data_IF_150356220318
#
_entry.id   IF_150356220318
#
_cell.length_a   1.000
_cell.length_b   1.000
_cell.length_c   1.000
_cell.angle_alpha   90.00
_cell.angle_beta   90.00
_cell.angle_gamma   90.00
#
_symmetry.space_group_name_H-M   'P 1'
#
loop_
_entity.id
_entity.type
_entity.pdbx_description
1 polymer ?
#
# COMPACT_ATOMS: atom_id res chain seq x y z
N UNK A 1 14.37 28.97 9.12
CA UNK A 1 13.69 29.36 10.30
C UNK A 1 14.27 30.15 11.44
N UNK A 2 13.12 31.28 11.92
CA UNK A 2 13.30 32.12 12.89
C UNK A 2 13.76 31.69 14.30
N UNK A 3 14.66 31.73 15.42
CA UNK A 3 14.80 31.44 16.57
C UNK A 3 13.31 32.08 17.23
N UNK A 4 12.68 32.61 17.14
CA UNK A 4 11.29 32.83 17.83
C UNK A 4 10.29 31.97 17.11
N UNK A 5 10.27 31.72 15.95
CA UNK A 5 9.04 30.00 15.96
C UNK A 5 9.63 29.02 16.33
N UNK A 6 11.04 28.82 16.11
CA UNK A 6 11.40 27.83 17.21
C UNK A 6 11.22 27.44 17.95
N UNK A 7 11.62 28.50 19.04
CA UNK A 7 10.75 28.42 20.53
C UNK A 7 9.50 28.68 20.60
N UNK A 8 8.61 29.05 19.74
CA UNK A 8 7.51 28.62 19.76
C UNK A 8 6.78 26.83 19.54
N UNK A 9 7.03 26.81 18.52
CA UNK A 9 7.11 25.22 18.53
C UNK A 9 7.68 24.45 19.36
N UNK A 10 9.21 24.44 20.07
CA UNK A 10 9.67 24.15 21.26
C UNK A 10 8.45 24.24 22.51
N UNK A 11 8.12 25.35 22.60
CA UNK A 11 6.93 24.97 23.83
C UNK A 11 5.38 24.78 23.60
N UNK A 12 5.22 24.56 22.60
CA UNK A 12 4.12 22.96 21.95
C UNK A 12 4.73 22.26 22.29
N UNK A 13 5.25 21.93 21.18
CA UNK A 13 5.87 20.19 21.54
C UNK A 13 6.65 19.59 22.52
N UNK A 14 7.31 20.60 23.42
CA UNK A 14 8.06 20.41 24.59
C UNK A 14 9.40 20.02 24.20
N UNK A 15 10.06 19.68 24.47
CA UNK A 15 11.80 18.85 24.22
C UNK A 15 11.63 17.39 23.71
N UNK A 16 10.62 16.72 24.52
CA UNK A 16 10.32 15.28 23.91
C UNK A 16 10.04 15.21 22.20
N UNK A 17 9.58 16.13 21.75
CA UNK A 17 9.00 16.67 20.66
C UNK A 17 9.48 17.54 19.46
N UNK A 18 11.06 17.77 19.76
CA UNK A 18 11.61 18.31 18.79
C UNK A 18 12.59 17.86 18.74
N UNK A 19 13.25 17.95 17.12
CA UNK A 19 14.52 17.71 17.11
C UNK A 19 15.14 18.61 15.80
N UNK A 20 16.29 19.25 16.35
CA UNK A 20 17.09 19.60 15.69
C UNK A 20 18.36 19.09 15.50
N UNK A 21 18.68 18.11 16.14
CA UNK A 21 19.77 17.82 16.18
C UNK A 21 20.57 16.86 14.44
N UNK A 22 21.51 17.24 14.05
CA UNK A 22 21.49 17.08 12.77
C UNK A 22 21.90 15.18 12.69
N UNK A 23 22.44 14.25 13.23
CA UNK A 23 22.43 12.89 13.36
C UNK A 23 21.08 12.36 13.31
N UNK A 24 20.65 12.70 15.05
CA UNK A 24 19.11 12.33 14.88
C UNK A 24 18.04 12.54 14.29
N UNK A 25 18.15 13.58 13.36
CA UNK A 25 16.95 13.66 11.90
C UNK A 25 17.47 12.66 11.18
N UNK A 26 18.30 12.25 10.88
CA UNK A 26 18.85 11.25 9.77
C UNK A 26 17.96 10.45 9.41
N UNK A 27 17.29 9.43 10.15
CA UNK A 27 16.30 8.57 9.99
C UNK A 27 15.17 9.18 9.54
N UNK A 28 14.33 10.73 9.72
CA UNK A 28 13.76 11.00 8.81
C UNK A 28 13.76 11.59 7.62
N UNK A 29 14.67 11.64 6.96
CA UNK A 29 15.56 12.47 6.03
C UNK A 29 15.79 11.33 4.65
N UNK A 30 15.43 10.03 4.73
CA UNK A 30 15.80 9.28 3.91
C UNK A 30 14.68 8.14 4.04
N UNK A 31 14.14 7.38 2.59
CA UNK A 31 12.96 6.65 2.90
C UNK A 31 14.01 5.65 2.95
N UNK A 32 13.23 4.58 3.16
CA UNK A 32 12.83 2.80 3.27
C UNK A 32 14.46 2.17 2.59
N UNK A 33 14.07 2.85 1.18
CA UNK A 33 14.83 1.79 0.01
C UNK A 33 16.26 2.85 -0.20
N UNK A 34 16.46 3.96 0.35
CA UNK A 34 17.64 4.84 -0.02
C UNK A 34 17.24 5.63 -1.20
N UNK A 35 16.42 5.75 -1.50
CA UNK A 35 15.72 6.06 -3.36
C UNK A 35 15.73 7.78 -2.96
N UNK A 36 15.16 8.50 -1.95
CA UNK A 36 15.45 9.54 -1.91
C UNK A 36 16.08 10.25 -0.54
N UNK A 37 16.63 11.56 -0.57
CA UNK A 37 17.18 12.13 0.60
C UNK A 37 17.17 13.45 0.56
N UNK A 38 16.77 13.91 1.93
CA UNK A 38 16.16 15.54 2.30
C UNK A 38 17.01 16.25 3.21
N UNK A 39 16.48 17.49 3.85
CA UNK A 39 17.14 17.99 4.49
C UNK A 39 15.95 19.25 4.80
N UNK A 40 15.77 19.27 6.54
CA UNK A 40 14.75 19.73 7.21
C UNK A 40 15.01 20.85 8.19
N UNK A 41 14.57 21.80 8.46
CA UNK A 41 14.97 22.77 9.60
C UNK A 41 14.49 22.13 10.94
N UNK A 42 13.56 21.01 10.97
CA UNK A 42 13.81 20.17 12.49
C UNK A 42 12.42 19.17 12.04
N UNK A 43 12.86 18.56 12.67
CA UNK A 43 11.54 17.28 12.87
C UNK A 43 10.47 17.69 14.49
N UNK A 44 9.34 17.55 14.22
CA UNK A 44 8.53 17.73 15.22
C UNK A 44 7.87 16.41 15.28
N UNK A 45 7.36 15.96 16.87
CA UNK A 45 6.56 14.76 17.14
C UNK A 45 5.73 15.58 17.73
N UNK A 46 4.60 16.15 17.67
CA UNK A 46 3.37 16.71 18.96
C UNK A 46 2.92 14.92 19.51
N UNK A 47 2.36 15.04 20.48
CA UNK A 47 1.33 13.86 21.34
C UNK A 47 0.38 14.11 21.32
N UNK A 48 -0.48 15.24 20.81
CA UNK A 48 -1.88 15.22 20.82
C UNK A 48 -2.29 16.11 19.62
N UNK A 49 -3.60 16.28 19.03
CA UNK A 49 -4.19 17.32 17.98
C UNK A 49 -4.08 18.22 18.24
N UNK A 50 -4.34 19.09 19.41
CA UNK A 50 -4.05 20.13 19.96
C UNK A 50 -2.58 20.79 19.69
N UNK A 51 -1.34 19.74 19.95
CA UNK A 51 -0.26 19.98 19.00
C UNK A 51 -0.21 20.27 18.05
N UNK A 52 -0.67 19.35 16.94
CA UNK A 52 0.15 19.56 16.06
C UNK A 52 -0.98 20.55 15.43
N UNK A 53 -2.27 20.72 15.51
CA UNK A 53 -2.95 22.23 15.07
C UNK A 53 -2.53 23.49 15.62
N UNK A 54 -1.52 23.32 17.00
CA UNK A 54 -0.55 25.13 17.29
C UNK A 54 0.57 24.78 16.44
N UNK A 55 1.12 23.72 15.99
CA UNK A 55 2.60 23.34 15.04
C UNK A 55 1.83 24.09 13.84
N UNK A 56 0.92 23.29 13.18
CA UNK A 56 0.20 24.11 12.03
C UNK A 56 0.27 25.46 11.44
N UNK A 57 -0.63 26.21 12.80
CA UNK A 57 -0.84 27.59 12.92
C UNK A 57 0.42 28.40 12.78
N UNK A 58 1.09 28.22 13.70
CA UNK A 58 2.82 28.54 13.96
C UNK A 58 3.43 28.44 12.47
N UNK A 59 3.83 27.48 11.66
CA UNK A 59 4.13 26.98 10.21
C UNK A 59 3.46 28.11 9.29
N UNK A 60 2.04 27.95 9.40
CA UNK A 60 0.96 28.55 8.26
C UNK A 60 1.59 30.17 8.53
N UNK A 61 1.65 30.88 9.60
CA UNK A 61 1.76 31.98 10.33
C UNK A 61 3.38 32.73 9.52
N UNK A 62 4.19 31.86 9.31
CA UNK A 62 5.91 31.77 9.30
C UNK A 62 5.67 31.70 7.83
N UNK A 63 5.26 31.09 7.10
CA UNK A 63 5.54 30.60 5.23
C UNK A 63 6.04 29.14 5.39
N UNK A 64 6.04 28.60 6.37
CA UNK A 64 7.43 27.17 6.47
C UNK A 64 6.18 26.09 6.03
N UNK A 65 6.70 25.40 5.33
CA UNK A 65 6.28 24.35 4.40
C UNK A 65 6.58 22.44 6.00
N UNK A 66 5.17 22.10 5.69
CA UNK A 66 5.40 20.89 6.68
C UNK A 66 5.20 19.97 5.61
N UNK A 67 6.04 18.49 6.39
CA UNK A 67 5.92 17.22 5.46
C UNK A 67 5.42 16.36 6.64
N UNK A 68 4.13 15.68 6.24
CA UNK A 68 3.62 14.32 7.53
C UNK A 68 4.38 13.38 7.05
N UNK A 69 4.57 12.48 8.37
CA UNK A 69 5.44 11.58 8.25
C UNK A 69 4.66 10.36 9.39
N UNK A 70 4.36 9.38 9.14
CA UNK A 70 4.30 8.33 9.48
C UNK A 70 5.29 7.49 9.91
N UNK A 71 5.39 5.84 9.94
CA UNK A 71 6.22 5.17 9.81
C UNK A 71 7.58 5.08 8.63
N UNK A 72 7.38 6.39 7.97
CA UNK A 72 8.31 6.42 6.78
C UNK A 72 8.83 4.87 5.81
N UNK A 73 7.75 3.97 5.74
CA UNK A 73 8.07 2.82 4.80
C UNK A 73 6.98 3.70 3.23
N UNK A 74 6.47 4.56 3.17
CA UNK A 74 6.08 5.01 1.61
C UNK A 74 7.44 4.88 0.69
N UNK A 75 6.82 4.33 -0.04
CA UNK A 75 7.65 4.08 -1.41
C UNK A 75 7.91 5.22 -2.80
N UNK A 76 7.07 6.17 -2.50
CA UNK A 76 7.13 7.29 -3.74
C UNK A 76 7.70 8.98 -3.14
N UNK A 77 8.45 8.71 -2.08
CA UNK A 77 8.77 9.99 -1.56
C UNK A 77 8.33 10.65 -1.00
N UNK A 78 7.21 10.33 -0.86
CA UNK A 78 5.85 11.48 -0.69
C UNK A 78 6.04 11.96 1.32
N UNK A 79 6.83 10.76 2.03
CA UNK A 79 7.68 11.34 3.47
C UNK A 79 8.52 12.10 3.34
N UNK A 80 9.59 12.00 2.67
CA UNK A 80 10.28 13.19 2.46
C UNK A 80 11.22 14.12 2.31
N UNK A 81 11.67 15.35 3.04
CA UNK A 81 11.18 16.70 2.85
C UNK A 81 12.19 17.11 1.24
N UNK A 82 12.35 18.03 0.74
CA UNK A 82 13.36 18.81 0.06
C UNK A 82 14.42 18.86 -0.09
N UNK A 83 15.48 18.93 -0.93
CA UNK A 83 16.94 19.12 -0.30
C UNK A 83 17.03 20.73 0.29
N UNK A 84 15.99 21.53 0.06
CA UNK A 84 16.52 23.40 0.81
C UNK A 84 16.68 23.50 2.57
N UNK A 85 16.18 22.24 2.75
CA UNK A 85 16.17 22.61 4.47
C UNK A 85 15.48 23.66 5.30
N UNK A 86 14.64 24.00 4.41
CA UNK A 86 13.11 25.06 5.00
C UNK A 86 12.15 24.61 5.26
N UNK A 87 12.00 23.16 5.40
CA UNK A 87 10.76 22.49 5.54
C UNK A 87 11.22 21.53 6.80
N UNK A 88 9.31 21.99 7.37
CA UNK A 88 9.84 20.82 8.83
C UNK A 88 9.19 19.72 8.23
N UNK A 89 9.74 18.29 9.04
CA UNK A 89 8.96 16.89 8.97
C UNK A 89 7.95 17.51 10.58
N UNK A 90 6.95 17.15 10.14
CA UNK A 90 5.98 16.61 11.26
C UNK A 90 5.39 15.12 11.28
N UNK A 91 6.16 14.49 12.22
CA UNK A 91 5.98 13.26 12.43
C UNK A 91 4.77 12.28 13.50
N UNK A 92 3.73 11.55 13.41
CA UNK A 92 2.90 11.41 14.05
C UNK A 92 3.54 10.47 15.27
N UNK A 93 4.87 10.33 15.19
CA UNK A 93 4.68 8.74 15.88
C UNK A 93 4.60 8.96 17.57
N UNK A 94 4.22 10.12 18.01
CA UNK A 94 4.22 10.04 19.57
C UNK A 94 2.67 9.96 19.73
N UNK A 95 2.06 10.11 18.53
CA UNK A 95 0.33 9.92 18.85
C UNK A 95 -0.30 8.24 19.11
N UNK A 96 0.18 7.49 20.01
CA UNK A 96 -0.33 6.03 19.58
C UNK A 96 -1.11 5.74 20.65
N UNK A 97 -1.97 6.40 20.73
CA UNK A 97 -3.30 5.12 21.52
C UNK A 97 -4.24 5.33 21.09
N UNK A 98 -4.55 3.58 21.37
CA UNK A 98 -6.06 3.46 20.54
C UNK A 98 -6.86 3.93 22.04
N UNK A 99 -7.83 4.58 21.35
CA UNK A 99 -9.08 5.38 22.14
C UNK A 99 -9.65 5.23 22.62
N UNK A 100 -10.42 3.60 22.00
CA UNK A 100 -11.79 2.80 22.19
C UNK A 100 -11.76 2.10 21.50
N UNK A 101 -11.97 0.80 21.92
CA UNK A 101 -12.53 -0.66 21.37
C UNK A 101 -14.52 -1.22 21.87
N UNK A 102 -14.74 -0.68 20.62
CA UNK A 102 -16.35 -1.03 20.66
C UNK A 102 -16.68 -2.50 20.04
N UNK A 103 -16.28 -3.55 20.79
CA UNK A 103 -16.93 -4.71 20.15
C UNK A 103 -18.38 -5.03 20.14
N UNK A 104 -19.18 -4.10 20.21
CA UNK A 104 -20.49 -4.11 19.79
C UNK A 104 -20.81 -3.78 18.37
N UNK A 105 -20.20 -2.60 18.51
CA UNK A 105 -20.23 -1.47 17.15
C UNK A 105 -19.26 -1.80 15.65
N UNK A 106 -18.20 -3.13 16.49
CA UNK A 106 -17.55 -3.57 15.67
C UNK A 106 -16.57 -2.40 15.20
N UNK A 107 -16.11 -1.32 15.93
CA UNK A 107 -15.11 -0.38 15.48
C UNK A 107 -13.85 -0.29 16.88
N UNK A 108 -13.15 0.46 15.94
CA UNK A 108 -11.56 0.92 16.60
C UNK A 108 -11.25 2.31 16.64
N UNK A 109 -11.08 2.79 17.52
CA UNK A 109 -11.14 4.60 17.79
C UNK A 109 -9.62 4.53 17.90
N UNK A 110 -8.56 5.17 16.69
CA UNK A 110 -7.10 5.51 17.34
C UNK A 110 -6.32 6.14 16.81
N UNK A 111 -4.97 6.76 17.61
CA UNK A 111 -4.41 8.12 16.69
C UNK A 111 -3.86 7.31 15.79
N UNK A 112 -3.27 8.83 14.70
CA UNK A 112 -2.87 8.29 13.41
C UNK A 112 -1.42 7.42 13.68
N UNK A 113 -0.46 7.84 14.31
CA UNK A 113 0.39 6.88 14.77
C UNK A 113 0.79 5.61 15.54
N UNK A 114 -0.31 4.97 15.56
CA UNK A 114 -0.62 3.85 15.99
C UNK A 114 0.04 2.95 14.86
N UNK A 115 1.03 1.97 14.94
CA UNK A 115 1.60 0.70 14.23
C UNK A 115 0.41 0.12 14.07
N UNK A 116 0.20 -0.47 12.92
CA UNK A 116 -0.75 -1.40 11.78
C UNK A 116 -0.66 -2.32 12.91
N UNK A 117 0.97 -3.59 12.84
CA UNK A 117 0.49 -4.55 14.00
C UNK A 117 -0.12 -4.27 15.23
N UNK A 118 -0.50 -3.23 16.09
CA UNK A 118 -0.32 -3.05 17.03
C UNK A 118 -1.71 -3.15 17.13
N UNK A 119 -2.17 -2.02 15.99
CA UNK A 119 -3.46 -2.36 16.08
C UNK A 119 -4.51 -3.66 15.80
N UNK A 120 -3.55 -4.35 14.67
CA UNK A 120 -4.49 -5.92 14.65
C UNK A 120 -4.06 -6.46 16.16
N UNK A 121 -3.39 -6.22 16.88
CA UNK A 121 -2.98 -7.04 18.14
C UNK A 121 -3.78 -6.79 18.84
N UNK A 122 -4.53 -5.52 19.27
CA UNK A 122 -5.64 -5.10 20.04
C UNK A 122 -6.86 -5.67 19.61
N UNK A 123 -7.20 -5.39 18.08
CA UNK A 123 -8.29 -6.01 17.58
C UNK A 123 -8.32 -7.46 18.09
N UNK A 124 -7.64 -8.15 18.03
CA UNK A 124 -7.72 -9.61 18.53
C UNK A 124 -7.61 -10.02 19.83
N UNK A 125 -6.93 -9.36 20.62
CA UNK A 125 -7.24 -9.35 22.13
C UNK A 125 -9.19 -9.19 22.60
N UNK A 126 -9.90 -8.97 22.05
CA UNK A 126 -10.97 -8.77 22.16
C UNK A 126 -11.77 -9.65 20.93
N UNK A 127 -11.27 -10.49 20.36
CA UNK A 127 -11.76 -11.53 19.49
C UNK A 127 -12.51 -11.14 17.96
N UNK A 128 -11.77 -10.53 17.41
CA UNK A 128 -11.94 -9.69 16.81
C UNK A 128 -10.50 -9.25 15.26
N UNK A 129 -10.72 -8.99 14.12
CA UNK A 129 -10.11 -9.04 12.97
C UNK A 129 -9.81 -7.48 12.58
N UNK A 130 -8.90 -6.56 12.32
CA UNK A 130 -8.70 -5.40 11.67
C UNK A 130 -8.04 -6.30 10.37
N UNK A 131 -8.76 -6.13 9.28
CA UNK A 131 -7.85 -7.10 8.06
C UNK A 131 -6.95 -6.32 6.98
N UNK A 132 -6.45 -5.10 7.17
CA UNK A 132 -5.53 -4.70 6.08
C UNK A 132 -4.29 -5.51 6.77
N UNK A 133 -3.46 -6.29 5.94
CA UNK A 133 -2.28 -7.11 5.98
C UNK A 133 -1.43 -6.06 4.89
N UNK A 134 -0.16 -6.05 5.04
CA UNK A 134 1.12 -5.33 4.55
C UNK A 134 2.57 -5.88 4.91
N UNK A 135 3.49 -5.59 4.36
CA UNK A 135 4.72 -6.27 4.38
C UNK A 135 5.42 -5.31 4.89
N UNK A 136 4.87 -4.09 5.70
CA UNK A 136 5.43 -2.98 6.25
C UNK A 136 4.31 -2.78 7.75
N UNK A 137 3.72 -3.84 8.07
CA UNK A 137 2.81 -3.83 9.06
C UNK A 137 3.32 -3.34 10.16
N UNK A 138 4.50 -4.21 10.93
CA UNK A 138 5.76 -3.38 12.06
C UNK A 138 6.46 -2.31 12.07
N UNK A 139 5.77 -1.21 11.09
CA UNK A 139 6.55 -0.11 11.37
C UNK A 139 5.40 0.81 10.61
N UNK A 140 4.50 0.28 9.47
CA UNK A 140 3.75 1.44 8.89
C UNK A 140 2.71 2.11 10.24
N UNK A 141 1.98 3.29 9.67
CA UNK A 141 1.23 4.00 11.34
C UNK A 141 -0.12 3.97 10.33
N UNK A 142 -0.82 4.39 11.45
CA UNK A 142 -2.71 3.98 10.26
C UNK A 142 -3.24 5.53 9.81
N UNK A 143 -2.60 6.55 9.96
CA UNK A 143 -2.45 8.06 9.51
C UNK A 143 -1.65 7.72 8.27
N UNK A 144 -0.60 6.76 8.05
CA UNK A 144 -0.02 6.75 6.65
C UNK A 144 -0.97 5.68 6.17
N UNK A 145 -0.93 4.61 6.52
CA UNK A 145 -2.38 3.77 6.04
C UNK A 145 -3.14 4.36 5.20
N UNK A 146 -3.90 5.32 6.03
CA UNK A 146 -5.16 6.39 5.12
C UNK A 146 -4.54 7.52 4.49
N UNK A 147 -3.34 8.01 4.65
CA UNK A 147 -2.69 8.93 3.79
C UNK A 147 -2.42 8.44 2.23
N UNK A 148 -2.18 7.27 2.13
CA UNK A 148 -1.87 6.87 1.29
C UNK A 148 -3.08 5.60 0.32
N UNK A 149 -4.15 5.53 1.03
CA UNK A 149 -4.77 4.17 0.48
C UNK A 149 -4.63 3.22 0.87
N UNK A 150 -3.80 2.75 1.52
CA UNK A 150 -2.74 1.34 1.50
C UNK A 150 -4.24 0.35 1.41
N UNK A 151 -3.54 -0.85 0.29
CA UNK A 151 -4.13 -1.94 0.02
C UNK A 151 -3.43 -2.64 0.52
N UNK A 152 -3.28 -4.28 0.26
CA UNK A 152 -2.86 -5.50 0.60
C UNK A 152 -3.67 -6.67 0.43
N UNK A 153 -3.32 -7.48 0.55
CA UNK A 153 -3.65 -9.03 -0.05
C UNK A 153 -4.97 -9.50 0.29
N UNK A 154 -5.71 -9.05 1.60
CA UNK A 154 -7.09 -8.97 1.59
C UNK A 154 -8.03 -8.09 1.31
N UNK A 155 -7.62 -7.10 -0.01
CA UNK A 155 -8.22 -6.04 -0.26
C UNK A 155 -9.51 -6.61 -1.06
N UNK A 156 -9.41 -7.59 -1.92
CA UNK A 156 -10.37 -8.54 -2.04
C UNK A 156 -11.37 -9.08 -1.43
N UNK A 157 -11.41 -9.13 -0.57
CA UNK A 157 -12.62 -9.20 0.55
C UNK A 157 -13.25 -8.43 1.68
N UNK A 158 -12.29 -7.25 2.24
CA UNK A 158 -12.34 -6.67 3.16
C UNK A 158 -12.02 -4.61 2.31
N UNK A 159 -11.39 -4.96 1.63
CA UNK A 159 -11.32 -3.23 0.48
C UNK A 159 -10.29 -2.92 1.56
N UNK A 160 -9.74 -2.17 0.78
CA UNK A 160 -8.42 -1.25 1.22
C UNK A 160 -8.55 -0.21 2.52
N UNK A 161 -7.75 0.92 3.28
CA UNK A 161 -8.06 1.71 4.16
C UNK A 161 -9.23 2.87 3.66
N UNK A 162 -9.45 2.92 2.47
CA UNK A 162 -10.77 3.59 2.50
C UNK A 162 -12.06 3.13 2.96
N UNK A 163 -12.20 2.23 2.54
CA UNK A 163 -13.25 1.13 2.95
C UNK A 163 -13.22 0.46 4.20
N UNK A 164 -12.35 0.29 4.71
CA UNK A 164 -12.05 0.33 6.53
C UNK A 164 -12.40 1.18 7.64
N UNK A 165 -12.82 2.48 7.02
CA UNK A 165 -12.88 3.67 7.53
C UNK A 165 -14.13 4.06 7.83
N UNK A 166 -14.47 4.82 8.57
CA UNK A 166 -15.59 5.27 9.49
C UNK A 166 -15.64 6.73 9.50
N UNK A 167 -14.80 7.26 10.75
CA UNK A 167 -14.44 8.74 10.41
C UNK A 167 -13.10 9.02 10.72
N UNK A 168 -12.92 10.05 10.41
CA UNK A 168 -11.29 10.48 10.82
C UNK A 168 -11.47 12.04 11.72
N UNK A 169 -10.46 12.34 12.23
CA UNK A 169 -10.18 13.73 12.71
C UNK A 169 -8.95 14.20 12.10
N UNK A 170 -8.68 15.27 11.48
CA UNK A 170 -7.68 16.13 10.30
C UNK A 170 -7.57 17.65 11.02
N UNK A 171 -6.18 17.93 11.22
CA UNK A 171 -5.88 19.39 11.16
C UNK A 171 -5.77 19.94 9.76
N UNK A 172 -6.44 20.84 9.59
CA UNK A 172 -6.51 21.54 8.00
C UNK A 172 -5.21 22.67 8.13
N UNK A 173 -4.76 22.66 6.79
CA UNK A 173 -3.70 23.57 6.70
C UNK A 173 -3.37 25.05 7.52
N UNK A 174 -4.50 25.36 7.92
CA UNK A 174 -4.86 26.93 8.88
C UNK A 174 -4.83 26.42 10.23
N UNK A 175 -4.71 24.72 10.38
CA UNK A 175 -4.31 24.55 11.83
C UNK A 175 -5.93 24.47 12.50
N UNK A 176 -7.07 24.41 12.04
CA UNK A 176 -8.44 24.42 12.39
C UNK A 176 -8.55 22.89 12.46
N UNK A 177 -9.11 22.00 13.43
CA UNK A 177 -9.34 20.41 13.43
C UNK A 177 -10.53 20.50 12.93
N UNK A 178 -10.88 19.51 11.84
CA UNK A 178 -12.12 19.06 11.79
C UNK A 178 -12.10 17.26 12.22
N UNK A 179 -13.42 17.62 13.16
CA UNK A 179 -13.52 16.08 13.95
C UNK A 179 -14.41 15.07 13.24
N UNK A 180 -14.57 14.81 12.76
CA UNK A 180 -15.65 13.36 12.05
C UNK A 180 -15.42 12.32 12.62
N UNK A 181 -14.68 11.73 13.76
CA UNK A 181 -14.85 10.98 14.45
C UNK A 181 -16.32 10.24 14.50
N UNK A 182 -16.98 9.82 14.22
CA UNK A 182 -17.81 8.72 13.83
C UNK A 182 -18.19 7.16 13.88
N UNK A 183 -18.48 6.26 14.69
CA UNK A 183 -18.52 5.07 14.52
C UNK A 183 -20.07 4.58 13.74
N UNK A 184 -20.60 5.41 12.62
CA UNK A 184 -21.65 4.98 12.24
C UNK A 184 -21.71 4.20 11.00
N UNK A 185 -22.32 3.66 10.88
CA UNK A 185 -22.35 2.84 9.01
C UNK A 185 -22.88 3.39 8.16
N UNK A 186 -23.72 4.55 8.65
CA UNK A 186 -24.75 5.30 7.61
C UNK A 186 -24.88 6.55 8.70
N UNK A 187 -24.28 7.66 7.40
CA UNK A 187 -24.46 9.24 7.90
C UNK A 187 -24.71 9.96 7.00
N UNK A 188 -25.65 10.23 5.80
CA UNK A 188 -25.74 11.10 4.85
C UNK A 188 -25.91 12.35 5.24
N UNK A 189 -25.49 12.99 5.69
CA UNK A 189 -25.70 14.20 6.47
C UNK A 189 -24.87 15.57 5.55
N UNK A 190 -24.75 15.18 4.15
CA UNK A 190 -23.67 15.83 3.54
C UNK A 190 -23.03 15.44 2.79
N UNK A 191 -21.71 15.90 2.26
CA UNK A 191 -20.59 15.40 1.85
C UNK A 191 -20.08 14.57 2.90
N UNK A 192 -19.19 13.35 2.05
CA UNK A 192 -18.55 12.27 3.06
C UNK A 192 -16.77 13.05 2.79
N UNK A 193 -16.76 14.03 3.59
CA UNK A 193 -15.23 14.99 4.06
C UNK A 193 -14.13 13.79 3.64
N UNK A 194 -14.11 12.80 4.78
CA UNK A 194 -13.28 11.72 4.69
C UNK A 194 -12.51 11.20 3.61
N UNK A 195 -13.32 11.31 2.39
CA UNK A 195 -12.57 10.67 1.36
C UNK A 195 -11.86 12.05 0.74
N UNK A 196 -11.68 13.05 0.91
CA UNK A 196 -10.88 13.96 0.54
C UNK A 196 -9.08 13.36 1.25
N UNK A 197 -9.31 13.69 2.38
CA UNK A 197 -8.19 12.91 2.99
C UNK A 197 -7.20 11.41 3.06
N UNK A 198 -8.39 10.81 2.62
CA UNK A 198 -7.98 9.51 2.51
C UNK A 198 -7.25 9.13 1.01
N UNK A 199 -5.73 8.17 0.64
CA UNK A 199 -5.34 8.78 -0.51
C UNK A 199 -4.57 10.22 -0.79
N UNK A 200 -4.84 11.01 -0.04
CA UNK A 200 -4.62 13.08 0.01
C UNK A 200 -2.91 12.84 -0.23
N UNK A 201 -2.36 11.73 0.49
CA UNK A 201 -0.55 11.62 0.85
C UNK A 201 -0.21 12.84 1.66
N UNK A 202 -1.03 13.58 2.57
CA UNK A 202 -1.15 14.68 3.69
C UNK A 202 -1.02 16.08 2.36
N UNK A 203 -1.14 16.00 1.65
CA UNK A 203 -1.20 17.40 0.76
C UNK A 203 -2.30 18.50 0.94
N UNK A 204 -3.56 17.55 1.65
CA UNK A 204 -5.08 18.44 2.22
C UNK A 204 -4.82 18.89 3.60
N UNK A 205 -4.39 18.17 4.34
CA UNK A 205 -4.17 18.01 5.78
C UNK A 205 -3.36 17.07 6.62
N UNK A 206 -3.69 16.57 7.65
CA UNK A 206 -2.75 16.14 8.55
C UNK A 206 -3.80 15.55 9.94
N UNK A 207 -4.06 13.80 9.29
CA UNK A 207 -4.75 12.60 9.78
C UNK A 207 -4.47 12.50 11.31
N UNK A 208 -5.35 13.50 12.24
CA UNK A 208 -4.46 12.76 13.74
C UNK A 208 -5.33 11.60 14.31
N UNK A 209 -6.32 11.15 13.98
CA UNK A 209 -7.40 9.81 14.74
C UNK A 209 -8.13 9.66 13.48
N UNK A 210 -8.19 7.92 13.62
CA UNK A 210 -9.47 7.38 13.06
C UNK A 210 -10.37 6.33 13.89
N UNK A 211 -11.82 6.28 13.11
CA UNK A 211 -12.49 5.16 13.52
C UNK A 211 -12.63 4.28 12.53
N UNK A 212 -12.32 3.11 12.91
CA UNK A 212 -11.76 1.84 12.23
C UNK A 212 -12.73 0.78 12.21
N UNK A 213 -13.53 -0.12 10.80
CA UNK A 213 -13.85 -1.22 11.07
C UNK A 213 -13.19 -2.38 11.93
N UNK A 214 -14.05 -3.03 12.74
CA UNK A 214 -13.03 -4.00 12.96
C UNK A 214 -14.28 -5.79 12.48
N UNK A 215 -13.94 -6.74 12.20
CA UNK A 215 -14.55 -7.55 11.81
C UNK A 215 -14.88 -8.97 12.49
N UNK A 216 -15.18 -9.59 12.48
CA UNK A 216 -15.28 -11.15 13.33
C UNK A 216 -13.80 -12.03 12.87
N UNK A 217 -13.05 -12.36 14.34
CA UNK A 217 -11.99 -13.18 14.20
C UNK A 217 -11.97 -14.55 13.20
N UNK A 218 -10.92 -14.90 12.63
CA UNK A 218 -10.89 -15.84 11.26
C UNK A 218 -10.67 -17.09 12.55
N UNK A 219 -11.48 -17.95 12.16
CA UNK A 219 -11.00 -18.88 13.25
C UNK A 219 -11.04 -20.62 12.60
N UNK A 220 -10.99 -20.87 11.32
CA UNK A 220 -10.49 -21.56 10.21
C UNK A 220 -10.11 -21.02 8.97
N UNK A 221 -8.90 -21.19 8.27
CA UNK A 221 -8.11 -20.79 7.54
C UNK A 221 -7.48 -22.15 6.59
N UNK A 222 -7.58 -21.76 5.27
CA UNK A 222 -6.75 -22.87 4.32
C UNK A 222 -5.99 -22.29 3.27
N UNK A 223 -5.04 -22.65 2.62
CA UNK A 223 -3.87 -22.06 1.62
C UNK A 223 -3.59 -23.35 0.83
N UNK A 224 -4.48 -22.97 -0.59
CA UNK A 224 -3.16 -23.98 -1.65
C UNK A 224 -2.51 -22.81 -2.62
N UNK A 225 -1.95 -23.78 -2.81
CA UNK A 225 -0.55 -23.11 -4.03
C UNK A 225 -0.82 -24.22 -5.63
N UNK A 226 -1.26 -23.50 -6.47
CA UNK A 226 -1.84 -23.76 -7.73
C UNK A 226 -1.21 -23.19 -8.99
N UNK A 227 -0.62 -24.22 -9.67
CA UNK A 227 -0.19 -24.04 -11.36
C UNK A 227 -0.85 -24.33 -11.98
N UNK A 228 -0.97 -22.95 -13.03
CA UNK A 228 -2.17 -22.52 -13.85
C UNK A 228 -1.04 -22.95 -15.69
N UNK A 229 -1.63 -23.19 -16.60
CA UNK A 229 -1.10 -23.08 -17.90
C UNK A 229 -1.01 -21.52 -18.64
N UNK A 230 -2.11 -20.07 -17.69
CA UNK A 230 -2.26 -18.84 -18.55
C UNK A 230 -2.48 -18.15 -16.80
N UNK A 231 -2.26 -16.23 -17.17
CA UNK A 231 -3.17 -15.62 -16.63
C UNK A 231 -4.81 -15.93 -16.93
N UNK A 232 -4.96 -16.02 -18.25
CA UNK A 232 -6.33 -16.49 -18.21
C UNK A 232 -6.85 -17.32 -17.45
N UNK A 233 -6.06 -18.32 -16.93
CA UNK A 233 -6.93 -19.52 -16.07
C UNK A 233 -7.08 -19.30 -15.24
N UNK A 234 -5.93 -18.36 -14.19
CA UNK A 234 -6.39 -17.41 -12.89
C UNK A 234 -7.32 -16.76 -12.81
N UNK A 235 -7.81 -16.08 -13.86
CA UNK A 235 -8.81 -15.00 -14.02
C UNK A 235 -10.52 -15.64 -13.83
N UNK A 236 -10.31 -16.93 -14.70
CA UNK A 236 -11.43 -18.11 -14.55
C UNK A 236 -11.63 -19.02 -13.05
N UNK A 237 -10.26 -19.05 -12.45
CA UNK A 237 -9.94 -19.85 -11.37
C UNK A 237 -11.14 -18.59 -10.19
N UNK A 238 -10.58 -17.78 -9.96
CA UNK A 238 -10.93 -16.60 -9.30
C UNK A 238 -12.07 -16.71 -9.40
N UNK A 239 -13.09 -16.60 -10.25
CA UNK A 239 -14.25 -16.55 -10.94
C UNK A 239 -14.65 -17.65 -10.21
N UNK A 240 -14.52 -18.94 -10.56
CA UNK A 240 -15.42 -19.71 -10.36
C UNK A 240 -15.14 -20.54 -8.39
N UNK A 241 -13.88 -19.77 -7.59
CA UNK A 241 -13.32 -20.02 -6.78
C UNK A 241 -14.33 -19.02 -5.69
N UNK A 242 -15.03 -17.81 -6.56
CA UNK A 242 -15.88 -16.85 -5.79
C UNK A 242 -17.37 -17.19 -5.72
N UNK A 243 -17.56 -17.55 -7.03
CA UNK A 243 -18.46 -18.73 -7.23
C UNK A 243 -19.23 -19.67 -5.87
N UNK A 244 -18.38 -20.35 -5.82
CA UNK A 244 -18.08 -21.68 -4.70
C UNK A 244 -18.12 -20.75 -3.07
N UNK A 245 -17.20 -19.73 -2.87
CA UNK A 245 -16.59 -19.88 -1.59
C UNK A 245 -17.19 -18.50 -1.01
N UNK A 246 -17.84 -17.66 -2.39
CA UNK A 246 -18.33 -16.32 -2.03
C UNK A 246 -17.18 -15.67 -0.51
N UNK A 247 -17.66 -14.72 0.07
CA UNK A 247 -16.88 -13.83 1.18
C UNK A 247 -15.73 -14.67 2.04
N UNK A 248 -15.68 -16.38 1.76
CA UNK A 248 -14.51 -16.95 2.51
C UNK A 248 -13.20 -16.62 1.74
N UNK A 249 -13.33 -16.29 0.64
CA UNK A 249 -12.27 -15.99 -0.36
C UNK A 249 -11.53 -14.94 0.45
N UNK A 250 -10.13 -15.10 0.88
CA UNK A 250 -9.36 -13.56 1.44
C UNK A 250 -8.19 -13.17 0.63
N UNK A 251 -7.51 -14.83 0.30
CA UNK A 251 -6.25 -14.23 -0.57
C UNK A 251 -6.62 -14.73 -2.10
N UNK A 252 -6.10 -14.16 -3.49
CA UNK A 252 -5.73 -14.76 -4.57
C UNK A 252 -5.10 -14.18 -4.86
N UNK A 253 -3.49 -14.65 -5.13
CA UNK A 253 -2.45 -14.17 -5.73
C UNK A 253 -1.55 -14.81 -6.87
N UNK A 254 -1.51 -14.41 -7.78
CA UNK A 254 -1.01 -14.43 -8.80
C UNK A 254 0.64 -14.23 -9.18
N UNK A 255 1.38 -15.17 -9.57
CA UNK A 255 2.98 -15.16 -9.95
C UNK A 255 3.61 -15.69 -10.86
N UNK A 256 4.02 -14.85 -12.17
CA UNK A 256 4.76 -15.81 -13.20
C UNK A 256 5.87 -16.71 -12.81
N UNK A 257 6.45 -17.61 -13.49
CA UNK A 257 7.37 -18.51 -13.07
C UNK A 257 9.04 -17.42 -13.25
N UNK A 258 9.07 -16.46 -13.71
CA UNK A 258 10.35 -15.74 -13.28
C UNK A 258 10.08 -15.08 -12.03
N UNK A 259 9.20 -14.95 -11.51
CA UNK A 259 8.79 -14.36 -9.76
C UNK A 259 9.14 -15.08 -9.30
N UNK A 260 8.86 -16.44 -9.12
CA UNK A 260 9.14 -17.95 -8.11
C UNK A 260 10.56 -17.73 -8.21
N UNK A 261 10.89 -18.30 -9.45
CA UNK A 261 12.84 -18.58 -10.10
C UNK A 261 13.20 -17.50 -8.76
N UNK A 262 12.94 -16.45 -8.93
CA UNK A 262 14.12 -15.38 -8.43
C UNK A 262 14.04 -15.47 -7.12
N UNK A 263 12.67 -15.76 -6.09
CA UNK A 263 12.29 -16.44 -4.46
C UNK A 263 13.30 -17.87 -4.43
N UNK A 264 13.23 -19.08 -5.13
CA UNK A 264 13.83 -20.14 -5.10
C UNK A 264 15.36 -19.86 -5.15
N UNK A 265 16.14 -18.79 -5.45
CA UNK A 265 17.59 -18.67 -6.09
C UNK A 265 18.01 -17.70 -4.75
N UNK A 266 17.10 -16.85 -4.03
CA UNK A 266 18.00 -15.92 -3.48
C UNK A 266 16.87 -15.97 -1.88
N UNK A 267 15.71 -16.42 -1.46
CA UNK A 267 14.94 -16.59 -0.06
C UNK A 267 16.02 -17.75 0.27
N UNK A 268 16.24 -18.46 1.39
CA UNK A 268 16.81 -19.21 2.30
C UNK A 268 15.55 -20.11 3.02
N UNK A 269 15.45 -20.94 2.62
CA UNK A 269 14.54 -21.90 3.44
C UNK A 269 13.21 -22.11 2.22
N UNK A 270 12.62 -21.79 1.26
CA UNK A 270 11.89 -22.02 0.22
C UNK A 270 12.49 -22.74 -0.42
N UNK A 271 11.49 -23.73 -1.06
CA UNK A 271 11.21 -24.79 -2.29
C UNK A 271 10.11 -24.69 -2.99
N UNK A 272 10.61 -25.52 -4.38
CA UNK A 272 9.35 -25.37 -5.21
C UNK A 272 8.80 -26.61 -4.64
N UNK A 273 7.29 -25.97 -4.36
CA UNK A 273 6.19 -26.56 -4.60
C UNK A 273 6.04 -27.91 -5.39
N UNK A 274 6.05 -28.11 -6.45
CA UNK A 274 6.41 -29.06 -7.37
C UNK A 274 7.20 -29.82 -7.71
N UNK A 275 7.34 -30.55 -8.84
CA UNK A 275 8.62 -31.52 -9.62
C UNK A 275 9.44 -30.48 -10.94
N UNK A 276 7.61 -30.03 -11.33
CA UNK A 276 8.02 -29.61 -12.62
C UNK A 276 7.55 -27.89 -12.80
N UNK A 277 8.47 -27.27 -13.77
CA UNK A 277 8.45 -25.37 -13.72
C UNK A 277 6.48 -25.33 -14.70
N UNK A 278 5.73 -25.03 -14.23
CA UNK A 278 4.71 -23.71 -14.87
C UNK A 278 4.94 -22.77 -14.68
N UNK A 279 4.22 -22.10 -15.88
CA UNK A 279 4.42 -20.56 -16.59
C UNK A 279 3.81 -19.99 -15.23
N UNK A 280 2.83 -19.94 -14.74
CA UNK A 280 2.44 -19.33 -13.55
C UNK A 280 1.66 -20.24 -12.30
N UNK A 281 1.53 -18.95 -11.12
CA UNK A 281 0.67 -19.49 -9.81
C UNK A 281 -0.07 -18.87 -9.35
N UNK A 282 -1.22 -19.60 -8.96
CA UNK A 282 -1.97 -18.84 -7.63
C UNK A 282 -1.65 -19.43 -6.26
N UNK A 283 -1.32 -18.45 -5.16
CA UNK A 283 -1.55 -19.12 -4.12
C UNK A 283 -3.40 -18.69 -3.62
N UNK A 284 -4.09 -19.20 -3.15
CA UNK A 284 -5.57 -19.38 -2.39
C UNK A 284 -5.67 -19.58 -1.06
N UNK A 285 -6.47 -18.23 -0.66
CA UNK A 285 -6.44 -18.79 0.69
C UNK A 285 -8.28 -18.27 0.83
N UNK A 286 -8.55 -19.54 1.72
CA UNK A 286 -10.30 -19.51 2.30
C UNK A 286 -9.70 -18.90 3.87
N UNK A 287 -10.73 -18.12 4.86
CA UNK A 287 -11.04 -18.29 5.86
C UNK A 287 -12.25 -17.86 6.09
N UNK A 288 -12.62 -18.75 7.03
CA UNK A 288 -14.16 -18.88 8.12
C UNK A 288 -14.11 -18.23 9.56
N UNK A 289 -15.22 -17.84 10.06
CA UNK A 289 -15.23 -17.47 11.03
C UNK A 289 -15.77 -18.63 12.19
N UNK A 290 -16.05 -19.67 11.69
CA UNK A 290 -16.49 -20.63 12.55
C UNK A 290 -15.12 -21.58 12.66
N UNK A 291 -14.49 -22.40 14.06
CA UNK A 291 -13.74 -23.07 13.64
C UNK A 291 -13.47 -24.22 13.17
N UNK A 292 -14.36 -24.49 12.75
CA UNK A 292 -14.41 -26.08 11.74
C UNK A 292 -15.41 -26.28 10.70
N UNK A 293 -15.03 -24.51 9.52
CA UNK A 293 -15.56 -24.53 8.82
C UNK A 293 -14.96 -25.86 7.46
N UNK A 294 -15.64 -26.28 6.83
CA UNK A 294 -15.18 -27.50 6.00
C UNK A 294 -14.23 -26.43 4.67
N UNK A 295 -13.22 -26.12 4.95
CA UNK A 295 -12.78 -25.08 3.77
C UNK A 295 -12.09 -25.74 3.18
N UNK A 296 -11.30 -27.00 3.54
CA UNK A 296 -10.19 -27.91 2.70
C UNK A 296 -11.61 -28.38 1.75
N UNK A 297 -12.50 -29.04 2.13
CA UNK A 297 -13.65 -29.56 1.19
C UNK A 297 -13.69 -28.85 -0.17
N UNK A 298 -14.48 -27.30 0.61
CA UNK A 298 -14.88 -26.06 -0.59
C UNK A 298 -13.41 -26.37 -1.91
N UNK A 299 -12.29 -26.18 -1.11
CA UNK A 299 -11.19 -25.95 -1.76
C UNK A 299 -10.51 -27.18 -3.11
N UNK A 300 -10.65 -28.16 -2.33
CA UNK A 300 -10.81 -29.29 -3.04
C UNK A 300 -12.05 -29.21 -4.02
N UNK A 301 -13.08 -29.31 -3.71
CA UNK A 301 -14.23 -28.99 -4.97
C UNK A 301 -13.94 -28.06 -5.62
N UNK A 302 -13.52 -26.89 -5.51
CA UNK A 302 -13.15 -25.64 -6.33
C UNK A 302 -11.80 -26.57 -7.49
N UNK A 303 -10.78 -26.77 -6.83
CA UNK A 303 -9.67 -27.71 -7.29
C UNK A 303 -9.53 -28.68 -8.28
N UNK A 304 -11.23 -29.55 -7.91
CA UNK A 304 -11.43 -30.47 -8.86
C UNK A 304 -12.38 -30.05 -10.04
N UNK A 305 -12.72 -29.18 -10.11
CA UNK A 305 -13.82 -28.28 -11.34
C UNK A 305 -12.66 -27.71 -11.87
N UNK A 306 -11.47 -27.10 -11.04
CA UNK A 306 -10.42 -26.36 -11.62
C UNK A 306 -9.47 -27.40 -12.64
N UNK A 307 -9.63 -28.51 -12.26
CA UNK A 307 -8.58 -29.45 -13.02
C UNK A 307 -9.33 -30.17 -14.59
N UNK A 308 -10.65 -30.20 -14.27
CA UNK A 308 -11.66 -30.88 -14.88
C UNK A 308 -11.67 -29.65 -16.80
N UNK A 309 -11.89 -28.56 -15.91
CA UNK A 309 -11.75 -27.19 -17.05
C UNK A 309 -10.33 -27.13 -17.54
N UNK A 310 -9.44 -27.79 -17.16
CA UNK A 310 -7.82 -27.39 -17.38
C UNK A 310 -7.06 -26.13 -17.23
N UNK A 311 -7.89 -25.59 -16.06
CA UNK A 311 -7.64 -24.21 -15.55
C UNK A 311 -6.31 -24.71 -14.40
N UNK A 312 -6.42 -25.40 -14.16
CA UNK A 312 -5.15 -25.96 -12.95
C UNK A 312 -4.48 -26.93 -13.71
N UNK A 313 -2.94 -26.74 -12.93
CA UNK A 313 -2.03 -28.23 -13.80
C UNK A 313 -1.68 -28.79 -12.88
N UNK A 314 -1.49 -28.44 -11.69
CA UNK A 314 -0.79 -28.99 -10.28
C UNK A 314 -1.55 -28.41 -9.09
N UNK A 315 -1.18 -28.99 -7.94
CA UNK A 315 -2.09 -28.26 -6.80
C UNK A 315 -1.39 -28.52 -5.48
N UNK A 316 -0.75 -27.78 -4.33
CA UNK A 316 -0.51 -28.35 -3.15
C UNK A 316 -1.21 -27.56 -2.14
N UNK A 317 -2.09 -28.45 -1.54
CA UNK A 317 -3.24 -27.74 -0.16
C UNK A 317 -2.18 -27.85 1.26
N UNK A 318 -2.19 -26.90 1.63
CA UNK A 318 -1.35 -26.63 3.01
C UNK A 318 -2.33 -27.57 4.19
N UNK A 319 -1.52 -28.56 4.64
CA UNK A 319 -1.93 -29.41 6.01
C UNK A 319 -1.15 -29.05 6.81
N UNK A 320 -0.69 -27.94 7.54
CA UNK A 320 0.02 -26.83 8.62
C UNK A 320 -0.31 -25.77 8.24
N UNK A 321 0.11 -25.23 9.66
CA UNK A 321 0.48 -23.85 9.65
C UNK A 321 2.01 -23.66 9.13
N UNK A 322 2.61 -24.48 9.80
CA UNK A 322 3.78 -24.19 8.79
C UNK A 322 4.11 -24.45 7.15
N UNK A 323 3.37 -24.86 6.52
CA UNK A 323 3.50 -25.17 5.01
C UNK A 323 2.62 -23.76 4.70
N UNK A 324 1.60 -23.51 5.19
CA UNK A 324 0.85 -22.18 5.20
C UNK A 324 1.68 -20.95 4.81
N UNK A 325 3.05 -20.74 6.23
CA UNK A 325 3.85 -19.79 5.89
C UNK A 325 4.66 -20.24 4.78
N UNK A 326 5.10 -21.29 4.65
CA UNK A 326 5.83 -21.58 3.49
C UNK A 326 5.41 -21.28 2.20
N UNK A 327 4.36 -21.65 1.83
CA UNK A 327 3.54 -20.89 0.69
C UNK A 327 3.39 -19.36 0.66
N UNK A 328 3.05 -18.52 1.77
CA UNK A 328 3.37 -17.27 1.81
C UNK A 328 4.40 -16.62 1.80
N UNK A 329 5.71 -17.63 2.39
CA UNK A 329 7.17 -16.86 1.91
C UNK A 329 7.59 -17.16 0.39
N UNK A 330 6.96 -17.78 -0.60
CA UNK A 330 6.89 -17.60 -1.56
C UNK A 330 6.65 -16.39 -2.35
N UNK A 331 5.62 -16.05 -2.14
CA UNK A 331 4.69 -14.91 -2.55
C UNK A 331 5.34 -13.66 -1.79
N UNK A 332 5.76 -13.59 -0.47
CA UNK A 332 6.18 -12.00 0.00
C UNK A 332 7.36 -12.30 0.10
N UNK A 333 8.47 -13.03 -0.55
CA UNK A 333 10.03 -12.69 -0.53
C UNK A 333 10.11 -12.49 -2.43
N UNK A 334 9.15 -12.13 -3.50
CA UNK A 334 9.10 -12.11 -4.34
C UNK A 334 10.51 -10.37 -4.45
N UNK A 335 9.93 -9.60 -4.02
CA UNK A 335 10.21 -7.87 -3.90
C UNK A 335 11.60 -8.27 -3.01
N UNK A 336 12.08 -8.88 -2.15
CA UNK A 336 13.30 -8.82 -1.95
C UNK A 336 14.17 -9.35 -2.79
N UNK A 337 13.84 -10.65 -3.66
CA UNK A 337 14.99 -11.49 -4.00
C UNK A 337 14.90 -10.88 -5.41
N UNK A 338 13.78 -10.11 -5.94
CA UNK A 338 14.00 -9.27 -7.09
C UNK A 338 15.53 -8.25 -6.79
N UNK A 339 15.51 -7.83 -5.57
CA UNK A 339 16.80 -6.56 -5.44
C UNK A 339 17.82 -7.68 -5.95
N UNK A 340 17.88 -8.87 -5.34
CA UNK A 340 19.44 -9.93 -5.62
C UNK A 340 19.37 -9.68 -7.17
N UNK A 341 18.47 -9.57 -7.97
CA UNK A 341 19.02 -9.83 -9.48
C UNK A 341 19.21 -8.60 -10.23
N UNK A 342 19.64 -7.30 -9.81
CA UNK A 342 20.70 -6.27 -10.02
C UNK A 342 19.46 -5.18 -10.04
N UNK A 343 19.42 -4.24 -10.82
CA UNK A 343 18.47 -2.82 -10.63
C UNK A 343 17.02 -3.32 -11.42
N UNK A 344 15.53 -3.40 -10.24
CA UNK A 344 15.03 -3.57 -10.74
C UNK A 344 13.78 -2.15 -11.06
N UNK A 345 13.18 -2.54 -12.13
CA UNK A 345 12.25 -1.16 -12.40
C UNK A 345 10.92 -1.58 -12.10
N UNK A 346 10.49 -1.23 -11.39
CA UNK A 346 8.90 -1.42 -10.63
C UNK A 346 8.01 -0.53 -11.21
N UNK A 347 6.96 -0.78 -11.40
CA UNK A 347 5.70 -1.05 -11.48
C UNK A 347 4.71 -0.76 -11.01
N UNK A 348 3.67 -0.52 -9.95
CA UNK A 348 2.53 -1.05 -9.53
C UNK A 348 1.39 -0.45 -9.91
N UNK A 349 0.64 -1.12 -10.56
CA UNK A 349 -0.52 -0.54 -11.72
C UNK A 349 -1.69 -1.62 -11.46
N UNK A 350 -2.43 -0.94 -11.77
CA UNK A 350 -4.18 -1.93 -11.84
C UNK A 350 -4.85 -1.69 -13.30
N UNK A 351 -5.69 -2.68 -13.81
CA UNK A 351 -6.22 -2.85 -14.18
C UNK A 351 -7.49 -3.90 -14.27
N UNK A 352 -8.60 -3.62 -14.87
CA UNK A 352 -10.02 -4.32 -14.56
C UNK A 352 -9.41 -5.62 -14.44
N UNK A 353 -10.22 -6.63 -13.49
CA UNK A 353 -9.63 -8.10 -13.73
C UNK A 353 -9.69 -8.74 -14.81
N UNK A 354 -10.99 -8.74 -15.41
CA UNK A 354 -11.21 -8.94 -16.95
C UNK A 354 -10.06 -8.71 -18.07
N UNK A 355 -9.40 -7.57 -17.69
CA UNK A 355 -8.58 -6.90 -18.59
C UNK A 355 -7.06 -7.74 -18.28
N UNK A 356 -6.54 -8.52 -17.11
CA UNK A 356 -5.41 -8.93 -16.95
C UNK A 356 -4.60 -9.82 -17.58
N UNK A 357 -5.66 -11.15 -18.48
CA UNK A 357 -4.57 -11.70 -19.11
C UNK A 357 -4.65 -11.12 -20.92
N UNK A 358 -4.97 -9.91 -20.90
CA UNK A 358 -5.00 -9.35 -22.14
C UNK A 358 -3.77 -8.28 -22.26
N UNK A 359 -3.95 -7.88 -20.75
CA UNK A 359 -2.96 -6.72 -20.56
C UNK A 359 -1.20 -7.41 -20.50
N UNK A 360 -1.21 -8.70 -19.72
CA UNK A 360 0.14 -9.94 -19.87
C UNK A 360 0.42 -9.85 -21.01
N UNK A 361 -0.13 -10.52 -22.11
CA UNK A 361 0.19 -11.20 -23.04
C UNK A 361 0.46 -10.24 -24.40
N UNK A 362 -0.03 -8.85 -24.12
CA UNK A 362 0.34 -7.52 -25.48
C UNK A 362 1.57 -7.12 -24.42
N UNK A 363 1.42 -6.51 -23.09
CA UNK A 363 2.71 -6.36 -22.56
C UNK A 363 3.98 -7.04 -22.49
N UNK A 364 3.83 -8.27 -22.48
CA UNK A 364 4.74 -8.88 -22.68
C UNK A 364 5.16 -9.06 -23.99
N UNK A 365 4.65 -8.80 -24.75
CA UNK A 365 5.02 -9.25 -26.40
C UNK A 365 5.60 -7.61 -26.77
N UNK A 366 4.92 -6.87 -25.96
CA UNK A 366 5.49 -5.67 -26.55
C UNK A 366 7.19 -5.36 -25.97
N UNK A 367 7.13 -5.11 -24.77
CA UNK A 367 8.17 -5.30 -24.14
C UNK A 367 9.48 -6.37 -24.52
N UNK A 368 9.36 -7.39 -24.73
CA UNK A 368 10.65 -8.48 -25.29
C UNK A 368 10.78 -8.31 -27.31
N UNK A 369 9.75 -7.36 -27.69
CA UNK A 369 10.03 -6.50 -28.93
C UNK A 369 11.11 -5.28 -28.96
N UNK A 370 10.20 -4.41 -28.19
CA UNK A 370 11.70 -3.29 -27.88
C UNK A 370 12.65 -3.52 -26.97
N UNK A 371 12.47 -4.07 -25.85
CA UNK A 371 13.92 -4.37 -25.20
C UNK A 371 14.03 -6.00 -25.16
N UNK A 372 14.77 -6.80 -25.96
CA UNK A 372 14.76 -7.97 -26.08
C UNK A 372 15.43 -8.78 -24.96
N UNK A 373 15.54 -9.36 -23.93
CA UNK A 373 15.84 -10.22 -23.05
C UNK A 373 15.59 -9.47 -21.95
N UNK A 374 15.06 -8.59 -21.49
CA UNK A 374 14.62 -8.13 -19.97
C UNK A 374 13.01 -9.39 -19.77
N UNK A 375 13.43 -9.42 -18.12
CA UNK A 375 13.56 -10.67 -17.62
C UNK A 375 11.65 -9.47 -16.97
N UNK A 376 10.52 -10.48 -17.38
CA UNK A 376 9.43 -9.62 -16.64
C UNK A 376 9.01 -10.67 -15.49
N UNK A 377 8.77 -9.57 -13.76
CA UNK A 377 8.55 -10.21 -12.98
C UNK A 377 6.70 -9.37 -12.59
N UNK A 378 6.04 -10.40 -13.24
CA UNK A 378 4.67 -10.00 -12.82
C UNK A 378 3.96 -10.76 -11.79
N UNK A 379 3.61 -10.34 -11.02
CA UNK A 379 2.73 -10.66 -9.82
C UNK A 379 1.69 -10.16 -8.98
N UNK A 380 0.90 -10.25 -8.15
CA UNK A 380 -0.27 -9.07 -7.54
C UNK A 380 -1.43 -9.96 -7.38
N UNK A 381 -2.35 -9.10 -6.86
CA UNK A 381 -3.26 -9.20 -6.21
C UNK A 381 -4.87 -9.47 -7.39
N UNK A 382 -5.08 -10.19 -8.01
CA UNK A 382 -5.69 -10.41 -9.07
C UNK A 382 -7.23 -10.33 -8.44
N UNK A 383 -7.73 -10.19 -7.53
CA UNK A 383 -8.82 -10.19 -6.63
C UNK A 383 -9.46 -8.43 -7.01
N UNK A 384 -8.40 -7.50 -7.27
CA UNK A 384 -8.55 -6.44 -7.15
C UNK A 384 -8.39 -5.49 -8.35
N UNK A 385 -7.47 -6.54 -9.17
CA UNK A 385 -6.99 -6.24 -10.55
C UNK A 385 -5.46 -5.38 -10.07
N UNK A 386 -4.45 -5.17 -9.21
CA UNK A 386 -3.59 -4.57 -8.75
C UNK A 386 -2.32 -5.51 -9.29
N UNK A 387 -1.73 -4.88 -9.93
CA UNK A 387 -0.11 -6.36 -10.38
C UNK A 387 1.13 -5.03 -10.50
N UNK A 388 1.88 -5.88 -9.50
CA UNK A 388 3.57 -5.54 -9.78
C UNK A 388 4.20 -6.19 -10.65
N UNK A 389 3.94 -5.17 -11.87
CA UNK A 389 4.47 -5.12 -13.11
C UNK A 389 5.83 -5.15 -13.17
N UNK A 390 7.52 -5.70 -12.51
CA UNK A 390 8.58 -5.33 -12.79
C UNK A 390 9.21 -5.95 -13.83
N UNK A 391 10.24 -4.92 -13.97
CA UNK A 391 11.11 -5.44 -14.81
C UNK A 391 12.73 -5.28 -14.45
N UNK A 392 13.37 -6.82 -14.76
CA UNK A 392 14.57 -6.87 -14.61
C UNK A 392 15.18 -7.01 -15.66
N UNK A 393 16.90 -6.92 -15.04
CA UNK A 393 17.61 -6.74 -16.63
C UNK A 393 17.68 -7.86 -17.36
N UNK A 394 18.59 -8.36 -18.74
CA UNK A 394 18.75 -8.93 -19.19
C UNK A 394 19.81 -9.79 -18.14
N UNK A 395 19.88 -11.00 -18.13
CA UNK A 395 21.03 -11.83 -17.84
C UNK A 395 22.47 -11.17 -18.51
N UNK A 396 23.47 -10.90 -17.71
CA UNK A 396 24.84 -10.17 -17.86
C UNK A 396 25.16 -9.01 -18.06
N UNK A 397 23.68 -8.20 -18.52
CA UNK A 397 23.80 -7.00 -18.81
C UNK A 397 24.20 -6.08 -18.10
N UNK A 398 24.62 -5.14 -18.77
CA UNK A 398 25.09 -3.85 -17.91
C UNK A 398 24.14 -2.90 -16.86
N UNK A 399 24.26 -2.53 -15.50
CA UNK A 399 23.17 -1.93 -14.72
C UNK A 399 22.96 -0.15 -15.26
N UNK A 400 24.19 0.12 -15.61
CA UNK A 400 23.92 1.66 -16.63
C UNK A 400 23.46 1.57 -17.35
N UNK A 401 23.46 0.81 -18.75
CA UNK A 401 22.59 0.71 -19.74
C UNK A 401 21.15 0.40 -19.45
N UNK A 402 20.69 -0.89 -18.41
CA UNK A 402 19.62 -1.11 -18.37
C UNK A 402 18.92 -0.11 -17.41
N UNK A 403 19.25 1.00 -16.43
CA UNK A 403 19.04 1.75 -15.82
C UNK A 403 18.66 3.04 -17.42
N UNK A 404 19.52 3.39 -18.11
CA UNK A 404 19.20 4.55 -18.95
C UNK A 404 17.78 3.97 -20.10
N UNK A 405 17.04 2.96 -19.37
CA UNK A 405 16.26 2.50 -20.53
C UNK A 405 14.86 2.57 -19.48
N UNK A 406 14.76 3.05 -18.38
CA UNK A 406 13.73 3.04 -17.63
C UNK A 406 12.45 3.72 -17.51
N UNK A 407 12.53 5.19 -18.39
CA UNK A 407 12.24 5.83 -18.74
C UNK A 407 10.92 5.30 -20.06
N UNK A 408 11.60 4.55 -20.92
CA UNK A 408 10.86 4.29 -22.20
C UNK A 408 10.19 3.01 -21.92
N UNK A 409 10.73 2.04 -20.75
CA UNK A 409 10.08 0.73 -20.27
C UNK A 409 8.85 1.22 -19.41
N UNK A 410 9.13 2.53 -18.43
CA UNK A 410 7.70 2.56 -18.07
C UNK A 410 6.79 3.83 -18.94
N UNK A 411 6.63 4.15 -19.99
CA UNK A 411 5.99 4.35 -20.68
C UNK A 411 5.35 3.78 -21.49
N UNK A 412 6.09 2.63 -21.92
CA UNK A 412 5.05 1.19 -22.77
C UNK A 412 4.28 0.80 -21.28
N UNK A 413 4.81 0.62 -20.70
CA UNK A 413 3.56 -0.11 -19.24
C UNK A 413 2.72 0.52 -19.00
N UNK A 414 2.92 2.37 -18.70
CA UNK A 414 1.74 2.90 -18.33
C UNK A 414 0.78 3.14 -19.64
N UNK A 415 0.98 3.83 -21.03
CA UNK A 415 0.59 3.29 -22.52
C UNK A 415 -0.27 2.17 -21.91
N UNK A 416 0.10 1.04 -21.75
CA UNK A 416 -0.69 -0.27 -21.99
C UNK A 416 -1.22 -0.29 -20.95
N UNK A 417 -1.17 0.51 -19.63
CA UNK A 417 -2.04 0.04 -18.61
C UNK A 417 -3.19 0.97 -18.91
N UNK A 418 -3.25 2.68 -19.44
CA UNK A 418 -4.33 3.50 -20.04
C UNK A 418 -4.88 2.73 -20.99
N UNK A 419 -4.39 1.46 -21.81
CA UNK A 419 -5.13 0.87 -23.11
C UNK A 419 -5.88 0.25 -22.63
N UNK A 420 -5.95 -0.49 -21.56
CA UNK A 420 -6.49 -1.07 -20.52
C UNK A 420 -7.80 -0.19 -19.92
N UNK A 421 -7.96 1.25 -19.60
CA UNK A 421 -8.41 1.65 -18.58
C UNK A 421 -8.09 1.22 -17.18
N UNK A 422 -6.93 1.26 -16.85
CA UNK A 422 -6.15 0.95 -15.52
C UNK A 422 -5.71 2.49 -15.14
N UNK A 423 -4.69 2.16 -13.66
CA UNK A 423 -4.32 3.33 -12.89
C UNK A 423 -2.92 2.59 -12.95
N UNK A 424 -1.39 4.13 -13.20
CA UNK A 424 -0.52 3.67 -12.81
C UNK A 424 0.29 3.59 -11.64
N UNK A 425 -0.88 3.59 -10.70
CA UNK A 425 -0.34 3.61 -8.98
C UNK A 425 -2.10 3.14 -8.60
N UNK A 426 -1.57 1.65 -8.05
CA UNK A 426 -2.59 0.66 -7.73
C UNK A 426 -2.51 1.09 -6.16
N UNK A 427 -1.17 1.11 -5.13
CA UNK A 427 -1.32 0.87 -3.98
C UNK A 427 -0.32 2.09 -3.28
N UNK A 428 0.61 2.27 -4.11
CA UNK A 428 2.15 3.29 -3.75
C UNK A 428 1.48 4.34 -3.23
N UNK A 429 0.80 5.06 -4.19
CA UNK A 429 0.28 6.64 -4.33
C UNK A 429 1.25 7.48 -5.41
N UNK A 430 1.09 8.45 -5.79
CA UNK A 430 1.96 9.25 -6.23
C UNK A 430 3.18 9.69 -5.75
N UNK A 431 3.31 10.95 -4.29
CA UNK A 431 4.46 10.99 -3.90
C UNK A 431 5.06 12.08 -4.91
N UNK A 432 6.42 12.06 -4.41
CA UNK A 432 7.42 13.21 -5.95
C UNK A 432 7.63 11.58 -6.87
N UNK A 433 7.90 10.32 -6.83
CA UNK A 433 8.34 9.72 -7.96
C UNK A 433 7.23 9.44 -9.11
N UNK A 434 6.02 9.75 -8.96
CA UNK A 434 4.96 9.46 -9.85
C UNK A 434 4.16 10.85 -10.43
N UNK A 435 4.65 12.04 -10.02
CA UNK A 435 3.96 13.20 -9.98
C UNK A 435 4.06 13.97 -11.71
N UNK A 436 5.00 13.63 -11.98
CA UNK A 436 5.09 14.09 -13.86
C UNK A 436 4.25 13.03 -14.47
N UNK A 437 4.53 11.68 -14.12
CA UNK A 437 3.79 10.70 -14.97
C UNK A 437 2.13 10.65 -14.66
N UNK A 438 1.74 11.24 -13.26
CA UNK A 438 0.42 11.48 -13.38
C UNK A 438 -0.27 13.03 -14.20
N UNK A 439 0.95 13.81 -14.36
CA UNK A 439 0.40 14.80 -15.12
C UNK A 439 0.26 14.87 -16.68
N UNK A 440 0.67 13.35 -17.13
CA UNK A 440 0.81 12.78 -18.57
C UNK A 440 0.05 12.19 -18.66
N UNK A 441 -0.44 11.45 -17.62
CA UNK A 441 -1.63 10.34 -18.07
C UNK A 441 -3.01 9.95 -17.38
N UNK A 442 -3.59 11.66 -15.96
CA UNK A 442 -4.71 11.47 -15.83
C UNK A 442 -5.19 12.66 -16.57
N UNK A 443 -6.89 12.34 -16.93
CA UNK A 443 -7.55 13.66 -17.37
C UNK A 443 -7.51 14.86 -17.19
N UNK A 444 -7.15 15.73 -17.92
CA UNK A 444 -7.05 17.27 -17.72
C UNK A 444 -7.69 18.14 -16.43
N UNK A 445 -9.25 17.52 -16.93
CA UNK A 445 -10.19 18.00 -15.84
C UNK A 445 -9.99 17.24 -14.72
N UNK A 446 -9.80 16.21 -14.04
CA UNK A 446 -9.31 15.41 -12.81
C UNK A 446 -8.31 16.03 -12.12
N UNK A 447 -6.85 16.73 -12.98
CA UNK A 447 -5.92 17.19 -12.35
C UNK A 447 -6.46 18.55 -11.97
N UNK A 448 -7.10 19.07 -12.63
CA UNK A 448 -7.45 20.71 -12.80
C UNK A 448 -8.96 20.56 -11.32
N UNK A 449 -9.63 19.97 -11.24
CA UNK A 449 -10.22 19.32 -9.88
C UNK A 449 -9.15 19.09 -8.88
N UNK A 450 -8.50 18.29 -8.47
CA UNK A 450 -7.57 17.92 -7.79
C UNK A 450 -6.90 19.40 -6.97
N UNK A 451 -6.25 20.09 -8.35
CA UNK A 451 -5.42 21.37 -7.82
C UNK A 451 -6.52 22.49 -7.14
N UNK A 452 -7.81 21.94 -7.64
CA UNK A 452 -8.97 22.91 -7.30
C UNK A 452 -9.18 22.78 -5.60
N UNK A 453 -9.12 21.37 -5.24
CA UNK A 453 -9.15 21.47 -3.96
C UNK A 453 -7.93 21.34 -3.15
N UNK A 454 -6.87 21.09 -3.64
CA UNK A 454 -6.20 21.87 -3.32
C UNK A 454 -5.80 23.45 -2.51
N UNK A 455 -5.86 23.91 -3.78
CA UNK A 455 -6.08 25.11 -3.48
C UNK A 455 -6.85 25.78 -2.52
N UNK A 456 -8.10 25.80 -2.11
CA UNK A 456 -8.95 25.62 -1.42
C UNK A 456 -8.60 25.19 0.02
N UNK A 457 -8.54 24.40 0.56
CA UNK A 457 -7.66 23.83 1.60
C UNK A 457 -6.02 24.02 1.71
N UNK A 458 -5.00 24.53 1.18
CA UNK A 458 -3.98 25.25 1.36
C UNK A 458 -3.56 26.03 -0.03
N UNK A 459 -4.19 27.21 0.10
CA UNK A 459 -3.76 28.64 -0.51
C UNK A 459 -2.66 28.95 -0.52
N UNK A 460 -1.51 28.69 0.38
CA UNK A 460 0.02 28.75 0.54
C UNK A 460 0.41 27.79 0.30
N UNK A 461 0.39 26.74 -0.31
CA UNK A 461 1.21 25.45 -0.53
C UNK A 461 1.92 24.90 0.05
N UNK A 462 1.81 25.48 1.77
CA UNK A 462 2.22 24.71 2.54
C UNK A 462 2.34 23.21 3.46
N UNK A 463 1.86 22.74 2.95
CA UNK A 463 1.05 21.33 3.08
C UNK A 463 1.52 19.93 2.21
N UNK A 464 2.77 19.65 2.54
CA UNK A 464 3.07 18.42 1.66
C UNK A 464 4.12 19.12 0.29
N UNK A 465 4.37 20.05 0.15
CA UNK A 465 4.48 20.94 -1.02
C UNK A 465 5.24 19.64 -2.25
N UNK A 466 5.14 20.15 -3.35
CA UNK A 466 5.87 19.23 -4.75
C UNK A 466 6.03 17.36 -4.78
N UNK A 467 4.54 17.35 -4.10
CA UNK A 467 4.38 16.10 -3.77
C UNK A 467 2.82 15.69 -4.35
N UNK A 468 2.58 14.71 -5.11
CA UNK A 468 0.91 14.32 -5.86
C UNK A 468 0.46 15.08 -6.68
N UNK A 469 0.63 16.67 -6.91
CA UNK A 469 0.62 17.17 -7.72
C UNK A 469 1.32 18.26 -8.22
#
# INVERSE_FOLDING_TARGET
MSDSLLQALREVVGEAGLITDVERMQSYLSDWRGAYRGQAAAVLRPASTEEVAAVVRLCAQAGVALVPQGGNTGLCGGSIPDDTGSQIVLSLTRMKRIREVDVANATITVEAGVILQQLQEAAAEVGRLFPLSLGAEGSCTVGGNLATNAGGTAVLRYGNMRDLTLGLEVVLPDGRIWDGLRGLRKDNTGYDLKYLFIGSEGTLGIITAAVLKLYPAVRSLTTAWVALPSAQAAVELIGQMRGLCGDRLTGFELMSRQSVEFVLRHVAGVSDPFADAHPWYVLIELSDTQPNAPLNELLEEGLGAAFEHGLALDAVVAASDAQVRALWALREGISEAQNHEGPSLKHDISVPVSRIPDFIARTDQALQQAFPGVRIVAYGHVGDGNLHYNISKPVGAEDAAFKAQAEAIMRLIYDQTLHYAGSISAEHGLGQSKRLAAQHYKAPLELELMASIKQVLDPAGLMNPGKLL
#
